data_IF_296821175005
#
_entry.id   IF_296821175005
#
_cell.length_a   1.000
_cell.length_b   1.000
_cell.length_c   1.000
_cell.angle_alpha   90.00
_cell.angle_beta   90.00
_cell.angle_gamma   90.00
#
_symmetry.space_group_name_H-M   'P 1'
#
loop_
_entity.id
_entity.type
_entity.pdbx_description
1 polymer ?
#
# COMPACT_ATOMS: atom_id res chain seq x y z
N UNK A 1 1.13 -18.03 41.03
CA UNK A 1 -0.59 -18.10 41.68
C UNK A 1 -1.33 -18.34 40.22
N UNK A 2 -1.26 -17.42 39.10
CA UNK A 2 -1.99 -18.05 37.88
C UNK A 2 -1.57 -19.22 37.47
N UNK A 3 -0.62 -20.19 37.32
CA UNK A 3 -0.65 -21.44 37.23
C UNK A 3 -1.33 -22.50 38.32
N UNK A 4 -1.38 -22.27 39.35
CA UNK A 4 -2.33 -22.76 39.93
C UNK A 4 -3.64 -22.93 40.06
N UNK A 5 -4.46 -21.36 39.41
CA UNK A 5 -5.48 -21.55 39.01
C UNK A 5 -5.99 -22.19 37.87
N UNK A 6 -4.90 -22.05 36.81
CA UNK A 6 -5.36 -22.54 35.31
C UNK A 6 -5.42 -23.87 35.77
N UNK A 7 -3.98 -24.31 36.16
CA UNK A 7 -4.13 -25.84 36.11
C UNK A 7 -4.88 -26.54 36.88
N UNK A 8 -5.61 -25.76 38.02
CA UNK A 8 -6.83 -26.50 38.94
C UNK A 8 -8.28 -26.22 37.74
N UNK A 9 -8.36 -24.92 36.64
CA UNK A 9 -9.34 -25.34 35.70
C UNK A 9 -9.65 -25.76 34.54
N UNK A 10 -8.14 -26.07 34.50
CA UNK A 10 -7.90 -27.01 32.92
C UNK A 10 -7.76 -28.25 33.13
N UNK A 11 -7.45 -29.04 34.90
CA UNK A 11 -6.94 -30.01 35.10
C UNK A 11 -5.45 -30.75 34.41
N UNK A 12 -4.35 -30.03 34.57
CA UNK A 12 -3.45 -29.76 34.03
C UNK A 12 -2.54 -29.69 35.46
N UNK A 13 -1.20 -30.37 35.62
CA UNK A 13 -0.13 -29.81 36.86
C UNK A 13 -0.03 -28.66 36.63
N UNK A 14 -0.23 -28.22 37.70
CA UNK A 14 0.78 -26.64 38.32
C UNK A 14 1.61 -26.08 37.71
N UNK A 15 2.96 -27.13 38.01
CA UNK A 15 3.93 -27.29 37.59
C UNK A 15 3.79 -27.57 35.96
N UNK A 16 3.51 -28.18 35.19
CA UNK A 16 3.39 -28.09 33.47
C UNK A 16 2.70 -26.63 33.22
N UNK A 17 1.69 -26.45 34.05
CA UNK A 17 0.96 -25.22 33.51
C UNK A 17 2.02 -24.03 33.79
N UNK A 18 3.13 -23.98 34.71
CA UNK A 18 3.97 -22.88 34.72
C UNK A 18 4.34 -22.99 33.28
N UNK A 19 5.22 -24.16 33.07
CA UNK A 19 5.97 -24.24 31.96
C UNK A 19 5.16 -23.51 30.59
N UNK A 20 3.84 -24.01 30.48
CA UNK A 20 2.79 -23.52 29.28
C UNK A 20 2.87 -21.65 29.50
N UNK A 21 2.55 -21.37 30.20
CA UNK A 21 2.67 -19.85 30.61
C UNK A 21 3.83 -18.99 30.50
N UNK A 22 5.01 -19.88 30.55
CA UNK A 22 6.35 -19.45 30.58
C UNK A 22 6.72 -19.19 28.73
N UNK A 23 6.45 -20.69 28.20
CA UNK A 23 6.74 -20.68 26.70
C UNK A 23 5.55 -20.72 25.61
N UNK A 24 4.63 -20.13 26.29
CA UNK A 24 3.37 -19.82 25.06
C UNK A 24 3.59 -18.14 25.40
N UNK A 25 3.07 -18.01 23.76
CA UNK A 25 3.22 -16.18 23.20
C UNK A 25 2.05 -15.35 23.92
N UNK A 26 0.86 -16.30 23.69
CA UNK A 26 -0.52 -16.23 24.18
C UNK A 26 -1.21 -17.20 24.58
N UNK A 27 -2.17 -17.48 25.16
CA UNK A 27 -3.05 -18.50 25.66
C UNK A 27 -4.87 -17.68 24.85
N UNK A 28 -5.15 -18.91 24.59
CA UNK A 28 -6.11 -18.68 23.60
C UNK A 28 -7.46 -19.29 24.86
N UNK A 29 -7.72 -20.42 25.29
CA UNK A 29 -8.50 -20.88 26.20
C UNK A 29 -7.84 -22.24 25.94
N UNK A 30 -8.68 -23.39 26.35
CA UNK A 30 -8.27 -24.79 26.55
C UNK A 30 -10.11 -25.90 26.77
N UNK A 31 -9.51 -27.05 26.85
CA UNK A 31 -10.67 -28.20 27.36
C UNK A 31 -9.62 -28.74 28.56
N UNK A 32 -10.58 -29.74 29.77
CA UNK A 32 -9.46 -30.31 30.58
C UNK A 32 -8.36 -31.09 29.82
N UNK A 33 -7.16 -30.70 30.37
CA UNK A 33 -6.30 -31.18 30.14
C UNK A 33 -5.30 -30.97 29.06
N UNK A 34 -5.85 -30.07 28.07
CA UNK A 34 -5.18 -28.84 26.89
C UNK A 34 -5.35 -28.16 27.07
N UNK A 35 -4.40 -26.66 26.90
CA UNK A 35 -4.63 -25.51 27.30
C UNK A 35 -4.13 -24.95 25.11
N UNK A 36 -5.00 -24.65 24.47
CA UNK A 36 -5.05 -23.54 23.52
C UNK A 36 -3.44 -22.43 23.84
N UNK A 37 -2.71 -22.70 22.81
CA UNK A 37 -1.91 -21.29 22.92
C UNK A 37 -1.02 -21.24 21.49
N UNK A 38 -0.65 -19.61 21.25
CA UNK A 38 -0.06 -19.77 20.30
C UNK A 38 1.39 -19.40 21.11
N UNK A 39 2.37 -20.28 20.08
CA UNK A 39 3.92 -20.90 20.72
C UNK A 39 4.80 -20.45 19.28
N UNK A 40 5.50 -19.67 18.98
CA UNK A 40 6.16 -19.07 17.94
C UNK A 40 5.49 -18.80 16.99
N UNK A 41 4.65 -17.81 17.45
CA UNK A 41 3.55 -17.87 16.21
C UNK A 41 2.77 -19.20 15.68
N UNK A 42 2.55 -20.80 16.19
CA UNK A 42 1.68 -20.92 15.78
C UNK A 42 0.91 -21.91 16.90
N UNK A 43 -0.06 -21.90 16.61
CA UNK A 43 -0.87 -22.57 16.87
C UNK A 43 -0.58 -24.09 17.67
N UNK A 44 -0.38 -24.01 19.19
CA UNK A 44 0.02 -25.28 19.76
C UNK A 44 -0.93 -25.54 20.71
N UNK A 45 -0.95 -26.95 21.22
CA UNK A 45 -1.31 -27.88 21.97
C UNK A 45 -0.17 -27.22 23.18
N UNK A 46 -0.65 -27.17 24.89
CA UNK A 46 0.22 -27.16 25.83
C UNK A 46 1.78 -26.13 25.37
N UNK A 47 1.52 -25.24 24.60
CA UNK A 47 2.63 -24.50 24.28
C UNK A 47 3.82 -25.72 23.47
N UNK A 48 3.25 -26.58 22.87
CA UNK A 48 4.00 -27.63 22.38
C UNK A 48 5.15 -28.42 23.38
N UNK A 49 4.53 -28.69 24.64
CA UNK A 49 5.22 -29.40 25.99
C UNK A 49 4.36 -30.52 26.05
N UNK A 50 5.45 -31.83 25.75
CA UNK A 50 5.03 -33.17 25.50
C UNK A 50 5.63 -34.10 26.88
N UNK A 51 4.25 -33.82 27.97
CA UNK A 51 5.03 -34.81 29.14
C UNK A 51 4.65 -36.62 29.10
N UNK A 52 3.90 -36.86 27.18
CA UNK A 52 3.56 -38.57 27.37
C UNK A 52 4.88 -39.43 26.64
N UNK A 53 6.11 -38.32 25.91
CA UNK A 53 6.89 -39.06 25.60
C UNK A 53 8.08 -38.40 26.16
N UNK A 54 8.39 -38.17 27.60
CA UNK A 54 8.84 -37.70 28.41
C UNK A 54 9.36 -38.33 29.81
N UNK A 55 10.52 -39.03 30.47
CA UNK A 55 10.52 -39.81 31.89
C UNK A 55 9.74 -39.04 32.66
N UNK A 56 9.14 -39.86 33.65
CA UNK A 56 8.19 -39.59 34.90
C UNK A 56 8.47 -38.63 35.69
N UNK A 57 7.81 -37.29 35.68
CA UNK A 57 8.12 -36.04 36.71
C UNK A 57 8.98 -35.67 35.67
N UNK A 58 9.37 -35.38 34.50
CA UNK A 58 9.47 -34.79 33.22
C UNK A 58 9.26 -34.39 32.09
N UNK A 59 8.85 -33.40 31.39
CA UNK A 59 8.33 -32.86 30.03
C UNK A 59 9.37 -32.47 29.18
N UNK A 60 9.36 -32.74 28.05
CA UNK A 60 10.10 -32.27 26.96
C UNK A 60 9.43 -30.58 26.08
N UNK A 61 10.17 -30.04 26.18
CA UNK A 61 9.95 -28.75 25.88
C UNK A 61 10.04 -28.47 23.88
N UNK A 62 9.74 -28.07 23.40
CA UNK A 62 10.01 -27.93 22.05
C UNK A 62 11.73 -27.35 21.59
N UNK A 63 12.38 -27.44 20.47
CA UNK A 63 13.12 -27.08 20.07
C UNK A 63 13.54 -25.85 19.73
N UNK A 64 14.72 -24.88 20.44
CA UNK A 64 15.07 -23.93 20.84
C UNK A 64 15.42 -23.23 19.25
N UNK A 65 15.93 -23.42 18.47
CA UNK A 65 16.15 -23.59 17.19
C UNK A 65 16.27 -24.73 15.76
N UNK A 66 14.90 -25.36 15.48
CA UNK A 66 14.79 -26.84 15.02
C UNK A 66 15.44 -26.86 13.36
N UNK A 67 15.75 -25.34 12.76
CA UNK A 67 16.42 -25.38 12.08
C UNK A 67 17.99 -25.46 12.29
N UNK A 68 18.69 -24.96 13.20
CA UNK A 68 19.88 -25.62 13.59
C UNK A 68 19.81 -26.75 13.82
N UNK A 69 19.08 -27.74 14.13
CA UNK A 69 19.34 -29.02 14.41
C UNK A 69 19.32 -29.65 13.23
N UNK A 70 18.23 -29.48 12.32
CA UNK A 70 18.13 -30.17 10.74
C UNK A 70 19.63 -29.67 10.29
N UNK A 71 19.99 -28.48 10.33
CA UNK A 71 21.61 -28.15 9.66
C UNK A 71 22.46 -29.15 10.47
N UNK A 72 22.58 -29.46 11.26
CA UNK A 72 23.84 -30.59 12.20
C UNK A 72 23.38 -31.76 11.87
N UNK A 73 22.10 -32.14 11.73
CA UNK A 73 22.10 -33.64 10.90
C UNK A 73 22.28 -33.63 9.59
N UNK A 74 22.28 -32.98 8.80
CA UNK A 74 22.38 -32.55 7.31
C UNK A 74 23.64 -32.33 7.43
N UNK A 75 24.43 -32.10 7.72
CA UNK A 75 25.84 -31.61 7.43
C UNK A 75 26.72 -33.16 7.98
N UNK A 76 26.09 -33.49 9.07
CA UNK A 76 26.97 -35.13 9.43
C UNK A 76 26.48 -36.59 8.75
N UNK A 77 25.31 -36.46 7.67
CA UNK A 77 24.52 -37.01 6.75
C UNK A 77 25.99 -36.75 5.86
N UNK A 78 25.84 -35.66 5.09
CA UNK A 78 26.43 -35.41 4.37
C UNK A 78 28.36 -35.44 4.44
N UNK A 79 28.56 -35.01 5.26
CA UNK A 79 30.38 -35.61 5.57
C UNK A 79 30.63 -37.19 5.78
N UNK A 80 29.54 -37.64 6.55
CA UNK A 80 29.33 -39.96 6.75
C UNK A 80 29.08 -39.99 5.33
N UNK A 81 28.40 -39.66 4.65
CA UNK A 81 28.04 -40.37 3.26
C UNK A 81 28.06 -39.93 1.77
N UNK A 82 28.10 -38.53 2.10
CA UNK A 82 28.92 -38.21 0.60
C UNK A 82 28.02 -37.91 -0.26
N UNK A 83 26.72 -37.73 0.23
CA UNK A 83 25.45 -37.36 -0.22
C UNK A 83 25.15 -36.02 -0.85
N UNK A 84 24.15 -35.28 -0.64
CA UNK A 84 23.47 -34.50 -0.66
C UNK A 84 21.94 -34.90 -0.07
N UNK A 85 21.38 -33.98 0.77
CA UNK A 85 20.18 -34.14 1.01
C UNK A 85 19.79 -33.25 1.62
N UNK A 86 18.56 -32.74 2.21
CA UNK A 86 17.72 -32.15 2.93
C UNK A 86 17.23 -32.98 4.20
N UNK A 87 17.05 -32.36 5.19
CA UNK A 87 16.81 -32.81 6.42
C UNK A 87 15.23 -31.63 7.02
N UNK A 88 14.44 -32.18 7.56
CA UNK A 88 13.50 -31.92 7.96
C UNK A 88 12.70 -32.34 9.42
N UNK A 89 13.14 -31.89 10.17
CA UNK A 89 12.06 -31.78 11.80
C UNK A 89 11.01 -31.68 11.73
N UNK A 90 10.47 -33.09 12.24
CA UNK A 90 8.82 -33.33 12.32
C UNK A 90 8.55 -33.60 13.10
N UNK A 91 7.39 -32.99 13.15
CA UNK A 91 6.09 -33.18 14.50
C UNK A 91 4.86 -33.40 14.57
N UNK A 92 3.83 -33.88 15.14
CA UNK A 92 2.66 -33.68 15.24
C UNK A 92 2.02 -32.75 15.19
N UNK A 93 0.58 -32.38 14.91
CA UNK A 93 -0.47 -31.22 15.52
C UNK A 93 -1.69 -31.86 14.87
N UNK A 94 -2.63 -30.97 15.40
CA UNK A 94 -4.38 -31.29 15.63
C UNK A 94 -4.02 -30.19 14.31
N UNK A 95 -5.50 -30.57 13.81
CA UNK A 95 -5.62 -29.10 12.94
C UNK A 95 -7.31 -28.64 13.35
N UNK A 96 -7.27 -27.29 13.30
CA UNK A 96 -8.55 -26.55 13.77
C UNK A 96 -9.67 -27.35 13.53
N UNK A 97 -10.73 -27.98 13.86
CA UNK A 97 -11.93 -28.47 13.36
C UNK A 97 -12.02 -29.37 12.52
N UNK A 98 -10.68 -30.19 12.68
CA UNK A 98 -10.70 -31.49 11.84
C UNK A 98 -10.24 -32.68 12.92
N UNK A 99 -10.87 -33.44 13.01
CA UNK A 99 -10.49 -34.76 13.67
C UNK A 99 -9.30 -36.14 12.93
N UNK A 100 -7.77 -35.78 13.63
CA UNK A 100 -6.87 -36.67 13.44
C UNK A 100 -6.18 -35.48 13.99
N UNK A 101 -4.51 -36.03 13.65
CA UNK A 101 -2.94 -35.35 13.74
C UNK A 101 -2.71 -35.52 12.49
N UNK A 102 -2.04 -34.33 12.09
CA UNK A 102 -0.98 -34.33 10.88
C UNK A 102 0.29 -34.25 11.30
N UNK A 103 1.16 -35.11 9.94
CA UNK A 103 2.59 -34.09 10.56
C UNK A 103 3.18 -33.23 10.43
N UNK A 104 3.71 -32.16 10.61
CA UNK A 104 3.64 -30.79 10.39
C UNK A 104 5.78 -30.38 10.85
N UNK A 105 6.05 -30.04 9.87
CA UNK A 105 7.53 -29.56 9.75
C UNK A 105 7.71 -28.20 11.29
N UNK A 106 8.66 -28.51 12.00
CA UNK A 106 9.42 -27.69 13.08
C UNK A 106 10.29 -26.89 12.27
N UNK A 107 11.30 -27.76 11.38
CA UNK A 107 12.71 -26.97 11.04
C UNK A 107 12.92 -27.84 9.82
N UNK A 108 13.70 -26.79 8.99
CA UNK A 108 14.15 -27.56 7.89
C UNK A 108 15.42 -27.15 7.03
N UNK A 109 16.33 -28.04 6.89
CA UNK A 109 17.57 -27.89 5.99
C UNK A 109 17.69 -28.38 4.76
N UNK A 110 18.78 -27.58 3.80
CA UNK A 110 18.90 -28.02 2.05
C UNK A 110 17.36 -28.28 1.38
N UNK A 111 16.30 -27.70 1.78
CA UNK A 111 15.60 -27.23 0.67
C UNK A 111 14.26 -25.89 1.14
N UNK A 112 13.78 -25.71 -0.37
CA UNK A 112 12.65 -24.89 0.17
C UNK A 112 11.12 -25.26 0.96
N UNK A 113 11.03 -25.01 2.42
CA UNK A 113 10.19 -25.53 3.06
C UNK A 113 8.94 -25.04 2.56
N UNK A 114 8.47 -23.89 2.00
CA UNK A 114 7.75 -22.75 1.19
C UNK A 114 8.07 -22.74 -0.06
N UNK A 115 7.01 -23.32 -1.23
CA UNK A 115 7.28 -23.13 -2.71
C UNK A 115 6.34 -21.75 -2.85
N UNK A 116 6.48 -20.92 -3.05
CA UNK A 116 5.17 -19.30 -3.79
C UNK A 116 5.01 -20.29 -5.48
N UNK A 117 3.77 -20.37 -5.28
CA UNK A 117 3.22 -20.27 -6.66
C UNK A 117 2.55 -19.76 -7.41
N UNK A 118 2.74 -18.34 -6.77
CA UNK A 118 1.46 -16.70 -7.66
C UNK A 118 2.18 -16.75 -8.59
N UNK A 119 1.56 -16.22 -9.54
CA UNK A 119 1.97 -16.25 -10.60
C UNK A 119 2.11 -17.35 -11.85
N UNK A 120 2.03 -18.69 -11.18
CA UNK A 120 1.72 -19.56 -11.38
C UNK A 120 0.50 -20.22 -12.62
N UNK A 121 0.55 -20.52 -13.82
CA UNK A 121 -0.64 -20.53 -14.33
C UNK A 121 -1.66 -21.69 -13.30
N UNK A 122 -2.74 -21.77 -13.70
CA UNK A 122 -3.70 -23.17 -12.98
C UNK A 122 -3.89 -23.90 -14.18
N UNK A 123 -4.81 -25.38 -14.80
CA UNK A 123 -4.67 -26.12 -15.93
C UNK A 123 -6.06 -25.38 -16.57
N UNK A 124 -6.53 -24.32 -16.52
CA UNK A 124 -7.48 -23.36 -17.20
C UNK A 124 -6.38 -22.07 -17.78
N UNK A 125 -5.45 -22.03 -17.05
CA UNK A 125 -4.16 -20.26 -17.93
C UNK A 125 -4.89 -19.63 -16.87
N UNK A 126 -5.41 -19.64 -15.58
CA UNK A 126 -5.39 -18.32 -14.38
C UNK A 126 -4.22 -18.15 -14.15
N UNK A 127 -3.41 -17.24 -13.30
CA UNK A 127 -2.40 -17.17 -12.57
C UNK A 127 -3.26 -17.26 -11.10
N UNK A 128 -2.53 -18.10 -10.66
CA UNK A 128 -2.67 -18.37 -8.88
C UNK A 128 -2.11 -16.99 -8.33
N UNK A 129 -3.03 -16.72 -7.38
CA UNK A 129 -2.92 -15.24 -6.93
C UNK A 129 -2.56 -15.24 -5.31
N UNK A 130 -2.78 -16.56 -4.62
CA UNK A 130 -2.79 -16.52 -2.87
C UNK A 130 -1.87 -17.89 -2.81
N UNK A 131 -1.72 -18.97 -4.04
CA UNK A 131 -1.05 -19.79 -3.18
C UNK A 131 0.25 -20.54 -3.04
N UNK A 132 0.75 -20.63 -1.90
CA UNK A 132 2.29 -21.15 -1.77
C UNK A 132 1.93 -22.46 -1.09
N UNK A 133 2.94 -23.55 -1.48
CA UNK A 133 2.83 -24.55 -1.16
C UNK A 133 3.61 -25.24 -0.22
N UNK A 134 3.51 -25.43 1.25
CA UNK A 134 3.74 -25.83 2.60
C UNK A 134 4.49 -27.26 2.01
N UNK A 135 5.59 -27.30 1.59
CA UNK A 135 6.42 -28.49 0.95
C UNK A 135 7.37 -29.60 1.82
N UNK A 136 7.71 -28.72 3.02
CA UNK A 136 8.03 -29.10 4.18
C UNK A 136 7.15 -29.84 5.02
N UNK A 137 5.51 -29.78 5.49
CA UNK A 137 4.93 -30.03 6.03
C UNK A 137 4.34 -31.02 5.34
N UNK A 138 3.81 -31.10 4.01
CA UNK A 138 3.68 -31.90 2.84
C UNK A 138 4.56 -33.24 3.81
N UNK A 139 5.56 -33.23 3.36
CA UNK A 139 6.65 -34.25 3.39
C UNK A 139 6.79 -34.42 4.62
N UNK A 140 6.37 -33.44 5.99
CA UNK A 140 6.38 -34.58 7.61
C UNK A 140 4.84 -35.15 7.57
N UNK A 141 4.16 -34.91 6.65
CA UNK A 141 2.66 -35.56 6.93
C UNK A 141 2.81 -36.85 6.28
N UNK A 142 3.34 -37.19 4.85
CA UNK A 142 3.51 -37.82 4.77
C UNK A 142 4.51 -39.20 5.18
N UNK A 143 5.63 -38.63 5.96
CA UNK A 143 6.51 -39.41 6.82
C UNK A 143 5.82 -40.14 8.26
N UNK A 144 5.07 -39.01 8.81
CA UNK A 144 4.03 -39.45 9.82
C UNK A 144 3.42 -40.27 9.79
N UNK A 145 3.14 -41.47 8.24
CA UNK A 145 2.03 -42.74 8.07
C UNK A 145 3.40 -43.75 7.97
N UNK A 146 4.36 -43.36 8.00
CA UNK A 146 5.69 -44.60 8.37
C UNK A 146 6.06 -44.44 9.91
N UNK A 147 5.85 -43.11 10.13
CA UNK A 147 6.66 -42.95 11.89
C UNK A 147 5.86 -43.58 12.91
N UNK A 148 4.68 -43.23 13.10
CA UNK A 148 3.78 -43.57 13.57
C UNK A 148 3.05 -42.63 14.77
N UNK A 149 2.31 -42.56 15.32
CA UNK A 149 1.67 -41.85 16.41
C UNK A 149 2.03 -42.26 17.86
N UNK A 150 2.38 -43.79 18.40
CA UNK A 150 2.43 -43.92 19.33
C UNK A 150 3.69 -45.18 19.81
N UNK A 151 3.60 -46.26 19.87
CA UNK A 151 4.45 -46.84 20.65
C UNK A 151 5.58 -47.96 18.79
N UNK A 152 5.05 -47.29 18.03
CA UNK A 152 5.85 -47.56 16.83
C UNK A 152 7.34 -47.40 16.43
N UNK A 153 8.01 -46.33 17.15
CA UNK A 153 9.22 -46.09 17.98
C UNK A 153 10.74 -46.13 16.26
N UNK A 154 9.76 -45.50 15.18
CA UNK A 154 10.51 -44.91 14.16
C UNK A 154 10.99 -43.40 14.29
N UNK A 155 12.01 -43.54 13.97
CA UNK A 155 12.73 -42.03 14.71
C UNK A 155 12.95 -41.41 13.00
N UNK A 156 13.02 -41.71 11.78
CA UNK A 156 13.15 -40.92 10.77
C UNK A 156 12.86 -41.92 9.56
N UNK A 157 12.30 -41.37 8.63
CA UNK A 157 11.83 -41.64 7.27
C UNK A 157 12.97 -41.30 6.08
N UNK A 158 13.34 -42.00 5.21
CA UNK A 158 14.56 -41.82 3.99
C UNK A 158 12.98 -41.24 3.06
N UNK A 159 12.87 -40.32 2.56
CA UNK A 159 11.84 -40.02 1.39
C UNK A 159 13.03 -40.07 -0.07
N UNK A 160 12.90 -40.14 -0.89
CA UNK A 160 13.38 -40.30 -2.41
C UNK A 160 12.58 -40.14 -3.84
N UNK A 161 12.75 -39.20 -4.44
CA UNK A 161 11.81 -38.99 -5.77
C UNK A 161 10.67 -37.90 -5.45
N UNK A 162 11.24 -37.32 -4.48
CA UNK A 162 10.19 -36.33 -3.86
C UNK A 162 9.44 -34.88 -4.86
N UNK A 163 10.33 -34.62 -5.71
CA UNK A 163 10.79 -33.57 -6.41
C UNK A 163 10.79 -31.95 -5.61
N UNK A 164 11.81 -32.32 -4.75
CA UNK A 164 12.04 -31.40 -4.17
C UNK A 164 13.18 -30.57 -4.17
N UNK A 165 13.87 -29.11 -4.37
CA UNK A 165 14.97 -28.49 -4.74
C UNK A 165 15.81 -28.86 -3.80
N UNK A 166 17.07 -29.51 -4.15
CA UNK A 166 17.97 -29.33 -2.85
C UNK A 166 19.06 -27.92 -2.88
N UNK A 167 19.05 -27.46 -2.15
CA UNK A 167 19.73 -26.09 -1.69
C UNK A 167 20.94 -25.93 -1.29
N UNK A 168 22.20 -25.09 -1.64
CA UNK A 168 23.58 -25.90 -0.86
C UNK A 168 24.07 -24.39 0.14
N UNK A 169 23.58 -23.41 0.07
CA UNK A 169 24.00 -22.71 1.02
C UNK A 169 22.58 -21.50 1.12
N UNK A 170 22.50 -20.38 1.95
CA UNK A 170 21.68 -19.05 2.33
C UNK A 170 22.25 -18.25 0.94
N UNK A 171 21.06 -17.68 0.58
CA UNK A 171 21.62 -16.80 -0.44
C UNK A 171 21.81 -15.26 0.71
N UNK A 172 22.57 -14.41 0.79
CA UNK A 172 23.06 -13.16 0.86
C UNK A 172 21.94 -12.33 -0.15
N UNK A 173 21.05 -11.65 0.12
CA UNK A 173 20.21 -10.72 -0.31
C UNK A 173 18.73 -10.43 -0.39
N UNK A 174 18.16 -11.62 0.08
CA UNK A 174 16.36 -11.54 0.71
C UNK A 174 16.58 -11.84 2.17
N UNK A 175 15.69 -11.32 2.88
CA UNK A 175 14.72 -12.31 3.90
C UNK A 175 14.34 -13.40 3.96
N UNK A 176 15.36 -14.53 4.45
CA UNK A 176 15.48 -15.83 4.65
C UNK A 176 14.52 -16.54 4.36
N UNK A 177 14.40 -17.41 2.83
CA UNK A 177 13.83 -18.32 2.29
C UNK A 177 14.16 -19.90 3.06
N UNK A 178 14.81 -20.10 4.13
CA UNK A 178 15.13 -21.47 4.32
C UNK A 178 14.32 -21.67 5.91
N UNK A 179 13.85 -20.75 6.53
CA UNK A 179 13.05 -20.54 7.60
C UNK A 179 11.53 -21.36 7.00
N UNK A 180 10.92 -21.94 8.46
CA UNK A 180 9.20 -22.32 7.83
C UNK A 180 8.53 -21.16 7.93
N UNK A 181 8.32 -20.48 7.69
CA UNK A 181 7.53 -19.16 7.64
C UNK A 181 6.42 -19.59 8.33
N UNK A 182 6.07 -18.45 9.17
CA UNK A 182 4.05 -18.22 9.67
C UNK A 182 3.87 -17.10 9.23
N UNK A 183 2.69 -17.10 9.06
CA UNK A 183 1.83 -16.07 8.54
C UNK A 183 1.33 -14.93 9.96
N UNK A 184 1.86 -13.79 10.49
CA UNK A 184 1.57 -12.96 11.85
C UNK A 184 0.09 -13.50 11.98
N UNK A 185 -0.90 -13.48 13.41
CA UNK A 185 -1.80 -13.50 13.83
C UNK A 185 -2.88 -12.67 12.58
N UNK A 186 -2.15 -11.30 12.75
CA UNK A 186 -2.70 -10.04 12.44
C UNK A 186 -3.16 -10.27 10.66
N UNK A 187 -2.21 -10.64 10.31
CA UNK A 187 -2.52 -11.23 8.86
C UNK A 187 -3.39 -11.55 8.47
N UNK A 188 -3.13 -13.04 9.57
CA UNK A 188 -4.34 -14.15 9.33
C UNK A 188 -5.39 -13.56 9.67
N UNK A 189 -5.99 -13.20 10.11
CA UNK A 189 -7.34 -12.67 10.85
C UNK A 189 -7.82 -11.06 10.04
N UNK A 190 -6.67 -10.34 9.09
CA UNK A 190 -7.07 -9.13 8.06
C UNK A 190 -8.02 -9.80 7.08
N UNK A 191 -8.92 -8.97 6.79
CA UNK A 191 -10.55 -10.07 6.01
C UNK A 191 -9.78 -9.76 4.95
N UNK A 192 -8.96 -10.95 4.38
CA UNK A 192 -8.89 -11.40 2.79
C UNK A 192 -10.24 -11.37 2.10
N UNK A 193 -10.96 -12.18 2.51
CA UNK A 193 -12.20 -11.34 2.05
C UNK A 193 -12.85 -10.28 1.85
N UNK A 194 -12.30 -9.83 0.31
CA UNK A 194 -12.08 -9.05 -0.92
C UNK A 194 -10.79 -7.71 -0.08
N UNK A 195 -9.57 -7.74 -0.73
CA UNK A 195 -9.37 -6.39 -0.67
C UNK A 195 -10.73 -5.39 -1.05
N UNK A 196 -11.16 -4.86 -0.81
CA UNK A 196 -12.33 -3.86 -0.99
C UNK A 196 -11.67 -3.25 -2.79
N UNK A 197 -12.13 -3.39 -3.46
CA UNK A 197 -11.27 -2.11 -4.71
C UNK A 197 -11.24 -1.26 -3.86
N UNK A 198 -10.04 -0.63 -4.00
CA UNK A 198 -9.95 0.94 -3.97
C UNK A 198 -11.39 1.89 -3.98
N UNK A 199 -11.86 2.60 -3.85
CA UNK A 199 -12.87 3.79 -4.56
C UNK A 199 -11.84 5.27 -4.35
N UNK A 200 -11.83 5.60 -5.74
CA UNK A 200 -11.46 6.84 -5.90
C UNK A 200 -11.72 7.66 -6.99
N UNK A 201 -11.87 8.49 -6.34
CA UNK A 201 -12.46 10.10 -6.88
C UNK A 201 -11.60 10.67 -8.08
N UNK A 202 -11.73 10.62 -8.92
CA UNK A 202 -11.21 11.86 -9.92
C UNK A 202 -12.14 12.65 -10.09
N UNK A 203 -11.26 14.05 -10.37
CA UNK A 203 -11.99 15.36 -10.91
C UNK A 203 -11.34 16.57 -10.98
N UNK A 204 -11.21 17.47 -11.73
CA UNK A 204 -10.45 18.32 -12.09
C UNK A 204 -11.08 20.13 -12.11
N UNK A 205 -10.18 20.95 -12.55
CA UNK A 205 -11.14 22.88 -12.81
C UNK A 205 -11.20 22.35 -13.94
N UNK A 206 -11.16 21.60 -15.54
CA UNK A 206 -11.06 22.08 -16.77
C UNK A 206 -12.28 21.27 -17.14
N UNK A 207 -12.81 21.11 -16.42
CA UNK A 207 -14.34 20.62 -16.73
C UNK A 207 -14.39 19.05 -16.88
N UNK A 208 -15.80 18.55 -16.64
CA UNK A 208 -15.93 17.13 -17.25
C UNK A 208 -15.74 16.68 -18.17
N UNK A 209 -15.36 17.54 -19.54
CA UNK A 209 -15.24 16.97 -21.00
C UNK A 209 -13.78 17.12 -21.16
N UNK A 210 -12.72 17.89 -20.53
CA UNK A 210 -11.42 18.21 -20.51
C UNK A 210 -10.46 16.23 -20.75
N UNK A 211 -10.03 16.68 -21.96
CA UNK A 211 -8.45 15.38 -22.20
C UNK A 211 -7.79 15.01 -20.96
N UNK A 212 -7.51 15.94 -19.64
CA UNK A 212 -7.06 15.54 -18.90
C UNK A 212 -7.31 15.24 -17.47
N UNK A 213 -8.75 14.72 -17.71
CA UNK A 213 -9.57 14.21 -16.78
C UNK A 213 -9.73 13.05 -17.36
N UNK A 214 -9.69 12.89 -18.82
CA UNK A 214 -10.05 11.57 -19.08
C UNK A 214 -8.35 10.68 -18.71
N UNK A 215 -7.31 11.21 -18.93
CA UNK A 215 -5.88 10.51 -19.00
C UNK A 215 -6.03 10.20 -17.41
N UNK A 216 -6.75 11.36 -15.99
CA UNK A 216 -6.35 10.68 -15.07
C UNK A 216 -7.21 9.46 -14.61
N UNK A 217 -8.52 9.42 -14.80
CA UNK A 217 -9.55 7.99 -14.71
C UNK A 217 -8.82 7.26 -15.68
N UNK A 218 -8.18 7.26 -16.79
CA UNK A 218 -7.41 5.64 -17.43
C UNK A 218 -6.32 5.34 -16.57
N UNK A 219 -5.73 6.50 -16.15
CA UNK A 219 -4.66 5.83 -15.16
C UNK A 219 -4.69 4.92 -13.82
N UNK A 220 -6.14 5.48 -13.32
CA UNK A 220 -6.43 5.01 -12.33
C UNK A 220 -7.64 3.96 -11.82
N UNK A 221 -8.15 4.11 -13.33
CA UNK A 221 -9.12 3.01 -13.93
C UNK A 221 -9.07 1.21 -13.37
N UNK A 222 -7.26 1.01 -13.79
CA UNK A 222 -7.16 -0.41 -12.64
C UNK A 222 -6.49 -0.26 -11.71
N UNK A 223 -7.02 0.42 -10.85
CA UNK A 223 -6.38 0.57 -9.45
C UNK A 223 -7.70 0.14 -8.60
N UNK A 224 -8.91 0.26 -9.00
CA UNK A 224 -9.91 0.27 -7.97
C UNK A 224 -11.27 0.78 -9.00
N UNK A 225 -12.35 1.15 -8.03
CA UNK A 225 -13.74 1.49 -8.05
C UNK A 225 -14.13 2.52 -8.20
N UNK A 226 -13.78 3.89 -9.64
CA UNK A 226 -13.66 5.15 -9.98
C UNK A 226 -15.34 5.47 -10.20
N UNK A 227 -15.12 6.55 -9.15
CA UNK A 227 -16.01 7.76 -9.64
C UNK A 227 -15.62 9.38 -10.40
N UNK A 228 -16.20 9.61 -11.04
CA UNK A 228 -15.81 10.87 -11.70
C UNK A 228 -16.81 11.69 -11.84
N UNK A 229 -16.31 12.80 -10.98
CA UNK A 229 -16.97 14.15 -10.80
C UNK A 229 -16.62 15.49 -10.67
N UNK A 230 -17.07 16.40 -12.16
CA UNK A 230 -16.00 17.06 -12.06
C UNK A 230 -16.83 18.55 -12.60
N UNK A 231 -16.56 19.29 -12.58
CA UNK A 231 -17.20 21.46 -13.11
C UNK A 231 -17.99 21.01 -14.44
N UNK A 232 -18.92 21.22 -14.52
CA UNK A 232 -19.90 21.16 -15.86
C UNK A 232 -19.02 21.97 -17.43
N UNK A 233 -18.28 23.24 -16.43
CA UNK A 233 -17.01 24.17 -17.22
C UNK A 233 -16.04 24.42 -17.06
N UNK A 234 -15.00 24.93 -17.32
CA UNK A 234 -13.81 25.48 -17.06
C UNK A 234 -13.71 25.85 -15.88
N UNK A 235 -13.14 26.01 -15.09
CA UNK A 235 -13.26 27.04 -13.67
C UNK A 235 -11.80 27.54 -13.79
N UNK A 236 -10.84 28.25 -14.19
CA UNK A 236 -9.04 28.28 -13.88
C UNK A 236 -9.24 29.03 -12.94
N UNK A 237 -8.28 29.34 -11.86
CA UNK A 237 -8.34 30.39 -10.98
C UNK A 237 -8.90 30.76 -9.56
N UNK A 238 -9.83 29.55 -9.69
CA UNK A 238 -10.97 29.83 -8.42
C UNK A 238 -10.37 29.21 -7.16
N UNK A 239 -9.56 28.53 -7.14
CA UNK A 239 -8.56 28.14 -5.88
C UNK A 239 -9.79 27.40 -5.45
N UNK A 240 -9.78 27.40 -3.77
CA UNK A 240 -10.74 26.59 -3.27
C UNK A 240 -11.75 26.76 -2.69
N UNK A 241 -12.77 27.51 -3.76
CA UNK A 241 -13.59 28.25 -3.27
C UNK A 241 -15.11 27.15 -3.62
N UNK A 242 -16.17 27.73 -2.50
CA UNK A 242 -16.82 26.58 -2.46
C UNK A 242 -18.44 27.64 -2.73
N UNK A 243 -19.70 26.95 -3.44
CA UNK A 243 -21.03 27.72 -4.06
C UNK A 243 -21.46 27.06 -2.52
N UNK A 244 -21.79 28.74 -2.01
CA UNK A 244 -22.60 28.24 -0.79
C UNK A 244 -24.18 29.30 -0.63
N UNK A 245 -24.57 30.03 -2.21
CA UNK A 245 -25.60 30.63 -2.31
C UNK A 245 -26.70 30.32 -3.04
N UNK A 246 -25.98 29.53 -3.97
CA UNK A 246 -26.77 29.14 -5.03
C UNK A 246 -26.93 27.54 -4.86
N UNK A 247 -28.22 27.11 -5.39
CA UNK A 247 -28.12 25.50 -5.24
C UNK A 247 -27.83 24.53 -6.52
N UNK A 248 -26.83 23.86 -6.17
CA UNK A 248 -25.95 23.20 -7.35
C UNK A 248 -26.52 22.00 -7.88
N UNK A 249 -26.46 22.38 -8.98
CA UNK A 249 -27.09 21.17 -10.20
C UNK A 249 -26.28 19.89 -10.79
N UNK A 250 -26.34 18.47 -10.28
CA UNK A 250 -25.78 17.54 -10.91
C UNK A 250 -26.31 17.24 -12.35
N UNK A 251 -25.26 16.66 -13.17
CA UNK A 251 -25.81 15.67 -14.59
C UNK A 251 -24.97 14.92 -14.63
N UNK A 252 -25.78 13.42 -15.08
CA UNK A 252 -25.13 11.89 -15.42
C UNK A 252 -25.02 12.82 -17.01
N UNK A 253 -23.32 12.22 -17.46
CA UNK A 253 -22.95 11.80 -18.41
C UNK A 253 -22.01 10.41 -19.08
N UNK A 254 -22.41 10.14 -20.21
CA UNK A 254 -21.39 8.96 -20.31
C UNK A 254 -20.60 9.60 -21.62
N UNK A 255 -19.88 9.47 -21.03
CA UNK A 255 -18.31 9.38 -21.97
C UNK A 255 -17.82 8.53 -22.35
N UNK A 256 -17.23 8.32 -23.55
CA UNK A 256 -16.18 7.35 -24.58
C UNK A 256 -15.30 6.88 -22.98
N UNK A 257 -16.07 5.09 -22.65
CA UNK A 257 -14.90 4.35 -21.58
C UNK A 257 -15.75 4.67 -20.61
N UNK A 258 -16.11 5.84 -19.70
CA UNK A 258 -16.73 5.61 -18.63
C UNK A 258 -17.87 6.65 -18.28
N UNK A 259 -18.58 6.66 -16.63
CA UNK A 259 -19.84 7.62 -16.53
C UNK A 259 -18.90 8.72 -15.63
N UNK A 260 -19.43 10.00 -15.84
CA UNK A 260 -18.96 11.26 -15.03
C UNK A 260 -19.89 11.84 -14.60
N UNK A 261 -19.90 12.30 -13.32
CA UNK A 261 -20.85 13.69 -13.07
C UNK A 261 -20.52 14.64 -13.13
N UNK A 262 -21.48 15.77 -13.92
CA UNK A 262 -21.21 17.03 -13.95
C UNK A 262 -21.60 18.15 -13.12
N UNK A 263 -20.80 18.69 -12.80
CA UNK A 263 -21.38 19.53 -11.26
C UNK A 263 -21.61 21.07 -11.68
N UNK A 264 -22.20 21.85 -11.57
CA UNK A 264 -22.68 23.30 -11.88
C UNK A 264 -21.98 23.76 -10.77
N UNK A 265 -20.97 24.20 -10.48
CA UNK A 265 -20.25 24.72 -9.48
C UNK A 265 -18.50 24.36 -9.59
N UNK A 266 -18.11 24.71 -8.51
CA UNK A 266 -16.33 24.99 -8.24
C UNK A 266 -16.07 23.14 -7.92
N UNK A 267 -14.78 23.14 -8.36
CA UNK A 267 -13.79 21.73 -8.46
C UNK A 267 -14.33 21.28 -6.89
N UNK A 268 -13.91 21.89 -6.03
CA UNK A 268 -14.62 21.77 -4.62
C UNK A 268 -15.78 20.99 -4.07
N UNK A 269 -16.87 22.14 -4.87
CA UNK A 269 -18.26 21.62 -5.09
C UNK A 269 -18.47 20.20 -5.52
N UNK A 270 -17.21 19.70 -6.36
CA UNK A 270 -17.49 18.52 -7.23
C UNK A 270 -16.80 17.77 -5.81
N UNK A 271 -16.04 17.45 -5.52
CA UNK A 271 -15.56 16.68 -4.42
C UNK A 271 -16.81 16.35 -3.36
N UNK A 272 -17.29 17.60 -2.47
CA UNK A 272 -18.17 17.68 -2.04
C UNK A 272 -19.34 16.71 -2.16
N UNK A 273 -19.79 16.66 -3.20
CA UNK A 273 -20.88 16.46 -4.08
C UNK A 273 -20.92 14.66 -4.61
N UNK A 274 -19.67 15.02 -4.56
CA UNK A 274 -19.09 13.23 -4.61
C UNK A 274 -18.89 12.35 -3.61
N UNK A 275 -18.29 12.88 -2.92
CA UNK A 275 -18.27 12.04 -1.38
C UNK A 275 -19.66 12.36 -0.54
N UNK A 276 -20.44 13.14 -0.53
CA UNK A 276 -21.21 12.95 0.26
C UNK A 276 -22.95 12.69 -0.43
N UNK A 277 -22.80 12.67 -1.67
CA UNK A 277 -23.77 13.11 -2.49
C UNK A 277 -23.61 11.59 -3.66
N UNK A 278 -22.82 11.66 -4.24
CA UNK A 278 -22.58 10.34 -5.41
C UNK A 278 -22.36 9.12 -4.71
N UNK A 279 -21.26 9.22 -4.37
CA UNK A 279 -20.13 8.02 -3.27
C UNK A 279 -20.87 7.39 -2.24
N UNK A 280 -21.59 8.75 -1.25
CA UNK A 280 -21.99 8.34 0.16
C UNK A 280 -21.57 7.71 0.43
N UNK A 281 -19.79 7.67 0.59
CA UNK A 281 -18.75 7.02 1.08
C UNK A 281 -17.73 7.74 0.86
N UNK A 282 -16.42 7.23 1.99
CA UNK A 282 -15.14 8.31 1.33
C UNK A 282 -14.82 7.45 0.71
N UNK A 283 -13.91 7.99 -0.46
CA UNK A 283 -12.65 7.72 -0.65
C UNK A 283 -11.61 7.42 -0.35
N UNK A 284 -10.92 6.60 -0.84
CA UNK A 284 -9.55 5.61 -0.47
C UNK A 284 -8.44 6.87 -0.98
N UNK A 285 -8.47 7.50 -1.91
CA UNK A 285 -8.32 8.28 -2.93
C UNK A 285 -8.56 9.07 -3.60
N UNK A 286 -8.36 10.84 -3.58
CA UNK A 286 -8.38 11.86 -4.35
C UNK A 286 -7.38 11.89 -5.76
N UNK A 287 -7.36 11.81 -6.84
CA UNK A 287 -6.65 12.44 -7.97
C UNK A 287 -7.69 13.81 -8.60
N UNK A 288 -6.85 14.53 -8.71
CA UNK A 288 -7.42 15.96 -9.33
C UNK A 288 -6.47 16.07 -10.46
N UNK A 289 -6.79 16.16 -11.69
CA UNK A 289 -6.10 16.29 -12.49
C UNK A 289 -6.11 15.44 -13.52
N UNK A 290 -5.54 15.72 -14.89
CA UNK A 290 -4.50 16.40 -15.68
C UNK A 290 -5.22 17.88 -15.92
N UNK A 291 -4.31 18.56 -14.86
CA UNK A 291 -4.58 19.78 -15.55
C UNK A 291 -3.67 20.05 -16.53
N UNK A 292 -4.35 20.76 -17.32
CA UNK A 292 -3.28 21.67 -18.71
C UNK A 292 -2.22 22.63 -18.00
N UNK A 293 -1.43 23.23 -18.03
CA UNK A 293 -0.60 23.92 -17.09
C UNK A 293 -0.10 23.07 -15.94
N UNK A 294 1.28 23.82 -15.69
CA UNK A 294 1.87 23.76 -14.10
C UNK A 294 1.26 24.28 -13.05
N UNK A 295 1.18 23.74 -11.60
CA UNK A 295 0.60 24.43 -10.36
C UNK A 295 1.87 24.48 -9.58
N UNK A 296 3.07 24.86 -10.57
CA UNK A 296 4.01 25.15 -9.54
C UNK A 296 4.18 26.57 -8.87
N UNK A 297 4.61 26.59 -7.56
CA UNK A 297 5.16 27.57 -7.03
C UNK A 297 3.69 28.27 -5.44
N UNK A 298 4.64 28.56 -5.01
CA UNK A 298 3.63 28.87 -3.57
C UNK A 298 1.79 29.76 -4.14
N UNK A 299 1.97 30.78 -4.72
CA UNK A 299 1.13 31.52 -5.19
C UNK A 299 0.21 31.09 -6.35
N UNK A 300 0.71 29.89 -7.47
CA UNK A 300 -0.25 29.58 -8.17
C UNK A 300 -0.78 28.69 -7.31
N UNK A 301 -0.23 27.86 -6.56
CA UNK A 301 -0.96 26.48 -5.54
C UNK A 301 -2.19 27.03 -4.57
N UNK A 302 -2.02 27.94 -4.61
CA UNK A 302 -3.36 28.85 -3.67
C UNK A 302 -4.43 29.37 -4.81
N UNK A 303 -4.44 29.18 -5.96
CA UNK A 303 -5.37 29.84 -6.33
C UNK A 303 -5.50 28.69 -7.71
N UNK A 304 -4.92 27.61 -7.65
CA UNK A 304 -5.21 26.29 -8.70
C UNK A 304 -6.67 25.79 -8.27
N UNK A 305 -7.88 26.05 -9.00
CA UNK A 305 -8.72 24.88 -8.60
C UNK A 305 -8.63 23.26 -8.88
N UNK A 306 -7.54 22.82 -9.48
CA UNK A 306 -6.80 21.30 -9.35
C UNK A 306 -6.58 21.29 -8.14
N UNK A 307 -5.56 22.28 -7.10
CA UNK A 307 -4.93 21.79 -6.11
C UNK A 307 -6.34 22.05 -4.72
N UNK A 308 -6.52 23.29 -5.42
CA UNK A 308 -8.25 23.34 -4.26
C UNK A 308 -8.83 22.09 -4.20
N UNK A 309 -9.36 21.56 -5.26
CA UNK A 309 -10.18 19.62 -5.10
C UNK A 309 -9.14 18.98 -4.56
N UNK A 310 -8.02 19.01 -4.60
CA UNK A 310 -7.11 18.05 -3.84
C UNK A 310 -7.17 18.22 -2.35
N UNK A 311 -6.95 19.53 -2.12
CA UNK A 311 -7.14 19.98 -0.61
C UNK A 311 -8.12 20.45 0.08
N UNK A 312 -9.36 20.64 -0.57
CA UNK A 312 -10.90 19.68 -0.03
C UNK A 312 -11.04 18.40 0.52
N UNK A 313 -10.59 17.51 -0.45
CA UNK A 313 -10.31 15.65 -0.22
C UNK A 313 -9.55 15.45 1.01
N UNK A 314 -8.41 16.28 1.13
CA UNK A 314 -7.37 16.40 2.40
C UNK A 314 -8.22 16.55 3.25
N UNK A 315 -9.01 17.74 3.89
CA UNK A 315 -9.91 18.35 4.84
C UNK A 315 -10.61 17.10 5.36
N UNK A 316 -11.09 16.04 4.97
CA UNK A 316 -11.99 15.32 5.15
C UNK A 316 -11.06 14.14 6.15
N UNK A 317 -9.46 13.96 5.57
CA UNK A 317 -8.74 13.35 5.44
C UNK A 317 -8.57 12.01 4.31
N UNK A 318 -8.71 12.37 3.52
CA UNK A 318 -8.25 12.06 2.07
C UNK A 318 -7.28 11.93 1.80
N UNK A 319 -6.75 10.88 1.60
CA UNK A 319 -5.04 11.48 0.47
C UNK A 319 -5.61 11.67 -0.81
N UNK A 320 -4.80 12.20 -1.28
CA UNK A 320 -4.92 13.32 -2.84
C UNK A 320 -3.93 13.42 -3.72
N UNK A 321 -3.85 13.55 -5.08
CA UNK A 321 -3.07 13.95 -5.87
C UNK A 321 -3.13 14.83 -6.66
N UNK A 322 -2.82 15.98 -6.78
CA UNK A 322 -2.91 17.13 -7.81
C UNK A 322 -2.00 16.66 -8.95
N UNK A 323 -2.59 16.64 -10.46
CA UNK A 323 -1.53 16.28 -10.94
C UNK A 323 -1.70 17.20 -12.50
N UNK A 324 -0.41 17.84 -12.96
CA UNK A 324 -0.27 18.74 -14.23
C UNK A 324 0.75 18.68 -15.04
N UNK A 325 0.81 19.06 -16.07
CA UNK A 325 1.26 18.85 -17.16
C UNK A 325 1.75 19.98 -17.46
N UNK A 326 3.17 19.97 -18.47
CA UNK A 326 3.74 21.53 -18.66
C UNK A 326 3.33 21.65 -20.00
N UNK A 327 3.10 22.77 -19.92
CA UNK A 327 2.68 23.29 -21.19
C UNK A 327 3.99 24.12 -22.26
N UNK A 328 4.21 24.28 -23.60
CA UNK A 328 5.49 25.03 -24.05
C UNK A 328 4.82 26.73 -24.33
N UNK A 329 3.55 26.45 -24.76
CA UNK A 329 3.24 27.74 -25.73
C UNK A 329 1.90 27.88 -24.77
N UNK A 330 1.80 29.11 -23.62
CA UNK A 330 0.79 29.37 -23.06
C UNK A 330 -0.54 29.58 -24.17
N UNK A 331 -0.25 30.00 -25.49
CA UNK A 331 -1.23 30.33 -26.03
C UNK A 331 -2.04 28.77 -26.60
N UNK A 332 -1.65 27.99 -26.50
CA UNK A 332 -2.28 26.52 -26.44
C UNK A 332 -2.97 25.84 -25.44
N UNK A 333 -2.99 26.74 -24.23
CA UNK A 333 -4.08 26.86 -22.81
C UNK A 333 -5.18 27.18 -23.03
N UNK A 334 -5.53 27.97 -24.57
CA UNK A 334 -6.71 28.43 -24.12
C UNK A 334 -7.49 27.87 -25.94
N UNK A 335 -6.92 27.32 -26.78
CA UNK A 335 -7.12 26.82 -28.03
C UNK A 335 -8.08 25.20 -27.55
N UNK A 336 -9.23 24.66 -28.35
CA UNK A 336 -9.98 24.41 -28.20
C UNK A 336 -9.66 22.78 -27.25
N UNK A 337 -9.36 22.73 -26.16
CA UNK A 337 -8.95 21.51 -25.96
C UNK A 337 -9.62 19.85 -26.26
N UNK A 338 -11.07 20.11 -26.48
CA UNK A 338 -11.25 19.36 -27.02
C UNK A 338 -10.90 18.14 -28.47
N UNK A 339 -9.91 18.74 -29.06
CA UNK A 339 -9.41 18.42 -30.14
C UNK A 339 -7.90 18.33 -30.46
N UNK A 340 -7.45 18.39 -28.73
CA UNK A 340 -5.59 18.51 -28.91
C UNK A 340 -4.69 17.34 -28.46
N UNK A 341 -4.28 17.14 -29.20
CA UNK A 341 -3.12 15.69 -29.02
C UNK A 341 -2.37 15.64 -28.36
N UNK A 342 -2.27 16.28 -26.63
CA UNK A 342 -1.66 15.78 -25.87
C UNK A 342 -1.35 14.24 -25.44
N UNK A 343 -0.28 13.64 -25.46
CA UNK A 343 0.10 12.32 -25.50
C UNK A 343 0.26 12.26 -24.19
N UNK A 344 -0.51 11.83 -23.43
CA UNK A 344 -0.49 11.38 -21.91
C UNK A 344 0.29 10.07 -21.62
N UNK A 345 -0.31 9.49 -22.68
CA UNK A 345 0.61 7.68 -22.66
C UNK A 345 1.48 7.83 -21.35
N UNK A 346 2.43 8.71 -21.22
CA UNK A 346 3.76 8.60 -20.17
C UNK A 346 3.15 8.87 -18.90
N UNK A 347 2.24 10.51 -19.01
CA UNK A 347 1.61 10.77 -17.74
C UNK A 347 1.04 10.00 -17.19
N UNK A 348 -0.16 8.95 -17.60
CA UNK A 348 -0.65 8.01 -17.46
C UNK A 348 -0.11 6.87 -16.72
N UNK A 349 1.10 6.59 -17.07
CA UNK A 349 1.87 5.30 -16.71
C UNK A 349 2.47 5.50 -15.32
N UNK A 350 2.80 7.39 -15.60
CA UNK A 350 4.02 7.80 -13.97
C UNK A 350 3.00 7.90 -12.82
N UNK A 351 1.65 8.62 -12.95
CA UNK A 351 0.29 8.93 -12.50
C UNK A 351 -0.19 7.76 -12.21
N UNK A 352 -0.20 6.18 -13.00
CA UNK A 352 -0.60 5.19 -12.55
C UNK A 352 0.41 4.53 -10.76
N UNK A 353 1.45 4.37 -11.43
CA UNK A 353 2.66 4.20 -10.40
C UNK A 353 3.00 4.69 -9.35
N UNK A 354 1.90 6.27 -9.13
CA UNK A 354 2.53 7.08 -8.06
C UNK A 354 0.94 6.21 -7.20
N UNK A 355 -0.11 6.88 -7.90
CA UNK A 355 -1.52 6.31 -7.66
C UNK A 355 -1.59 4.81 -6.53
N UNK A 356 -0.95 3.89 -7.42
CA UNK A 356 -0.85 2.74 -6.88
C UNK A 356 -0.06 2.48 -5.41
N UNK A 357 1.49 3.38 -5.30
CA UNK A 357 2.08 3.58 -3.92
C UNK A 357 1.45 4.27 -2.77
N UNK A 358 0.66 5.32 -3.37
CA UNK A 358 -0.43 6.18 -2.07
C UNK A 358 -1.15 5.20 -1.78
N UNK A 359 -2.21 4.07 -2.48
CA UNK A 359 -3.01 3.04 -2.46
C UNK A 359 -2.26 1.88 -1.54
N UNK A 360 -1.11 1.59 -1.53
CA UNK A 360 -0.27 0.57 -0.93
C UNK A 360 0.17 1.05 0.53
N UNK A 361 1.08 2.41 0.07
CA UNK A 361 1.67 2.59 1.60
C UNK A 361 0.89 3.84 2.06
N UNK A 362 -0.04 4.68 1.76
CA UNK A 362 -0.57 5.46 2.59
C UNK A 362 0.24 7.36 2.25
N UNK A 363 0.03 7.84 2.80
CA UNK A 363 0.89 9.20 2.86
C UNK A 363 1.70 9.37 4.56
N UNK A 364 2.35 9.70 4.32
CA UNK A 364 3.34 9.71 5.90
C UNK A 364 3.06 10.72 6.29
N UNK A 365 2.67 10.70 7.90
CA UNK A 365 1.75 12.02 8.54
C UNK A 365 2.40 13.81 8.48
N UNK A 366 1.77 14.23 8.46
CA UNK A 366 1.88 15.26 8.03
C UNK A 366 1.85 16.18 6.47
N UNK A 367 1.77 15.08 5.67
CA UNK A 367 1.59 15.22 3.89
C UNK A 367 0.02 14.77 3.66
N UNK A 368 -0.92 15.99 3.09
CA UNK A 368 -2.33 15.11 3.04
C UNK A 368 -2.39 15.23 1.30
N UNK A 369 -1.37 16.26 0.73
CA UNK A 369 -1.35 15.66 -0.30
C UNK A 369 -0.60 15.89 -1.38
N UNK A 370 -0.11 14.95 -2.99
CA UNK A 370 0.94 15.39 -3.42
C UNK A 370 0.41 16.13 -4.42
N UNK A 371 1.02 16.85 -4.63
CA UNK A 371 1.47 18.10 -5.95
C UNK A 371 2.58 18.02 -7.01
N UNK A 372 1.97 17.07 -8.33
CA UNK A 372 2.68 16.23 -9.29
C UNK A 372 2.52 17.00 -10.22
N UNK A 373 4.19 17.66 -11.01
CA UNK A 373 4.04 18.67 -12.38
C UNK A 373 5.07 17.72 -12.75
N UNK A 374 4.54 17.18 -13.95
CA UNK A 374 5.10 17.04 -15.31
C UNK A 374 6.18 17.49 -16.36
N UNK A 375 7.37 17.42 -16.54
CA UNK A 375 7.41 17.77 -18.14
C UNK A 375 6.68 17.63 -19.32
N UNK A 376 6.90 18.47 -20.24
CA UNK A 376 6.21 18.71 -21.84
C UNK A 376 6.97 17.01 -22.07
N UNK A 377 8.10 16.59 -22.02
CA UNK A 377 8.41 15.63 -22.35
C UNK A 377 8.75 14.23 -21.55
N UNK A 378 8.07 14.26 -20.14
CA UNK A 378 8.56 13.11 -19.16
C UNK A 378 7.94 11.60 -19.88
N UNK A 379 9.16 10.99 -19.19
CA UNK A 379 8.84 9.37 -19.85
C UNK A 379 8.63 8.68 -18.08
N UNK A 380 8.23 7.39 -18.31
CA UNK A 380 8.75 6.48 -16.96
C UNK A 380 9.98 6.27 -16.43
N UNK A 381 10.84 6.89 -17.09
CA UNK A 381 12.15 6.90 -16.49
C UNK A 381 13.05 8.38 -16.34
N UNK A 382 11.95 9.29 -16.69
CA UNK A 382 12.16 10.49 -16.15
C UNK A 382 12.42 10.53 -14.70
N UNK A 383 13.33 11.03 -14.10
CA UNK A 383 13.20 11.22 -12.77
C UNK A 383 12.25 11.69 -12.30
N UNK A 384 12.04 11.16 -10.74
CA UNK A 384 10.87 11.75 -9.75
C UNK A 384 11.93 12.86 -8.72
N UNK A 385 11.99 14.27 -8.88
CA UNK A 385 12.39 14.77 -7.66
C UNK A 385 11.47 15.12 -6.39
N UNK A 386 12.24 15.10 -5.58
CA UNK A 386 11.16 15.40 -4.32
C UNK A 386 11.13 17.05 -4.29
N UNK A 387 10.47 17.59 -4.28
CA UNK A 387 10.93 19.18 -4.37
C UNK A 387 9.83 19.92 -3.46
N UNK A 388 10.18 21.12 -3.03
CA UNK A 388 9.41 22.13 -2.22
C UNK A 388 9.00 23.61 -3.28
N UNK A 389 7.87 23.84 -2.89
CA UNK A 389 7.03 24.76 -3.41
C UNK A 389 8.55 26.56 -3.56
N UNK A 390 8.85 26.59 -4.72
CA UNK A 390 9.23 28.29 -5.23
C UNK A 390 8.22 29.09 -4.64
N UNK A 391 8.85 30.30 -4.46
CA UNK A 391 7.82 31.36 -3.78
C UNK A 391 6.72 31.43 -4.90
N UNK A 392 7.14 31.87 -6.16
CA UNK A 392 6.59 32.52 -6.89
C UNK A 392 7.18 32.06 -8.36
N UNK A 393 6.70 32.17 -9.20
CA UNK A 393 6.50 31.70 -10.91
C UNK A 393 6.35 32.81 -11.79
N UNK A 394 5.60 34.13 -11.40
CA UNK A 394 5.22 35.38 -12.37
C UNK A 394 5.78 36.38 -11.56
N UNK A 395 6.64 37.23 -12.47
CA UNK A 395 6.54 38.74 -12.64
C UNK A 395 5.14 39.58 -12.51
N UNK A 396 4.34 40.04 -11.48
CA UNK A 396 3.22 40.46 -12.11
C UNK A 396 3.49 41.39 -12.74
N UNK A 397 2.55 42.16 -13.52
CA UNK A 397 2.77 42.78 -14.89
C UNK A 397 1.25 43.10 -15.03
N UNK A 398 0.67 44.60 -15.06
CA UNK A 398 -0.91 44.96 -15.56
C UNK A 398 -0.57 45.85 -16.64
N UNK A 399 -0.99 45.41 -17.64
CA UNK A 399 -1.48 45.69 -19.16
C UNK A 399 -3.03 46.77 -18.90
N UNK A 400 -2.81 47.68 -19.25
CA UNK A 400 -3.71 49.00 -19.47
C UNK A 400 -4.13 49.28 -21.23
N UNK A 401 -5.08 48.36 -21.35
CA UNK A 401 -5.97 48.75 -22.62
C UNK A 401 -7.41 49.20 -22.71
N UNK A 402 -7.64 50.13 -23.90
CA UNK A 402 -8.98 51.07 -24.09
C UNK A 402 -9.92 50.21 -25.02
N UNK A 403 -11.39 49.70 -24.44
CA UNK A 403 -12.34 49.70 -25.60
C UNK A 403 -12.64 50.60 -26.63
N UNK A 404 -13.38 49.88 -27.77
CA UNK A 404 -13.67 50.89 -28.81
C UNK A 404 -14.50 52.24 -28.77
N UNK A 405 -14.73 52.37 -27.11
CA UNK A 405 -15.37 53.22 -26.59
C UNK A 405 -14.30 54.75 -25.79
N UNK A 406 -13.60 53.90 -25.72
CA UNK A 406 -12.32 54.93 -24.80
C UNK A 406 -12.38 54.38 -23.47
N UNK A 407 -13.38 53.40 -22.95
CA UNK A 407 -13.15 53.00 -21.42
C UNK A 407 -11.98 52.26 -21.08
N UNK A 408 -11.29 52.23 -20.18
CA UNK A 408 -9.94 51.43 -19.89
C UNK A 408 -10.37 50.41 -19.29
N UNK A 409 -9.53 49.31 -19.57
CA UNK A 409 -9.78 47.69 -19.29
C UNK A 409 -8.07 46.92 -19.23
N UNK A 410 -8.03 46.34 -18.04
CA UNK A 410 -6.57 45.83 -17.56
C UNK A 410 -6.39 44.23 -17.37
N UNK A 411 -5.80 43.78 -18.42
CA UNK A 411 -4.80 42.63 -18.21
C UNK A 411 -4.18 42.17 -17.37
N UNK A 412 -3.97 40.96 -16.43
CA UNK A 412 -3.11 40.59 -15.37
C UNK A 412 -2.14 39.59 -16.29
N UNK A 413 -0.94 39.96 -16.61
CA UNK A 413 0.25 39.59 -16.79
C UNK A 413 1.17 39.47 -16.29
N UNK A 414 1.96 38.21 -17.05
CA UNK A 414 3.52 38.35 -15.82
C UNK A 414 4.73 37.48 -16.74
N UNK A 415 5.80 37.90 -16.50
CA UNK A 415 6.77 37.23 -17.05
C UNK A 415 7.13 35.43 -16.26
N UNK A 416 7.82 34.72 -16.79
CA UNK A 416 7.78 33.53 -16.12
C UNK A 416 9.00 33.60 -15.47
N UNK A 417 9.56 33.06 -14.03
CA UNK A 417 10.48 33.00 -13.47
C UNK A 417 11.11 31.53 -13.47
N UNK A 418 12.03 31.23 -14.16
CA UNK A 418 12.24 29.84 -14.58
C UNK A 418 13.66 29.32 -14.02
N UNK A 419 14.34 30.90 -13.08
CA UNK A 419 15.60 30.17 -13.14
C UNK A 419 15.14 30.13 -11.38
N UNK A 420 15.78 28.83 -10.35
CA UNK A 420 15.45 29.13 -8.84
C UNK A 420 16.08 27.97 -8.39
N UNK A 421 16.10 28.07 -7.33
CA UNK A 421 17.20 26.98 -6.54
C UNK A 421 16.83 25.91 -6.54
N UNK A 422 17.88 24.97 -6.41
CA UNK A 422 18.04 23.61 -6.51
C UNK A 422 16.78 22.94 -5.85
N UNK A 423 16.07 21.55 -6.06
CA UNK A 423 14.97 21.17 -5.23
C UNK A 423 13.65 21.88 -5.04
N UNK A 424 13.57 23.03 -5.48
CA UNK A 424 12.32 23.94 -5.69
C UNK A 424 11.65 22.94 -6.88
N UNK A 425 10.43 23.41 -6.98
CA UNK A 425 9.37 22.55 -8.13
C UNK A 425 9.54 23.51 -9.47
N UNK A 426 9.73 24.75 -9.53
CA UNK A 426 9.98 25.43 -10.69
C UNK A 426 11.42 25.06 -11.14
N UNK A 427 12.38 24.74 -10.47
CA UNK A 427 13.36 24.03 -10.55
C UNK A 427 13.34 22.71 -11.44
N UNK A 428 13.20 21.96 -10.71
CA UNK A 428 12.93 20.38 -10.85
C UNK A 428 12.30 20.25 -12.63
N UNK A 429 10.80 21.33 -12.30
CA UNK A 429 9.88 20.99 -13.75
C UNK A 429 10.53 21.70 -14.97
N UNK A 430 11.51 23.06 -15.01
CA UNK A 430 11.59 24.05 -15.82
C UNK A 430 13.27 24.24 -16.34
N UNK A 431 14.24 23.67 -15.11
CA UNK A 431 15.54 23.13 -15.50
C UNK A 431 16.07 21.90 -15.21
N UNK A 432 15.92 21.32 -15.15
CA UNK A 432 16.54 19.85 -14.61
C UNK A 432 15.41 18.66 -14.97
N UNK A 433 14.22 19.09 -15.68
CA UNK A 433 13.33 18.17 -17.00
C UNK A 433 12.89 17.14 -15.93
N UNK A 434 12.56 17.36 -14.48
CA UNK A 434 12.50 16.12 -13.84
C UNK A 434 11.06 16.19 -13.53
N UNK A 435 10.24 14.82 -12.65
CA UNK A 435 8.90 15.04 -12.57
C UNK A 435 9.00 15.63 -11.48
N UNK A 436 8.41 16.98 -10.94
CA UNK A 436 8.14 17.24 -9.25
C UNK A 436 7.39 16.89 -8.68
N UNK A 437 7.29 16.37 -7.67
CA UNK A 437 6.45 16.15 -6.73
C UNK A 437 7.24 16.67 -5.29
N UNK A 438 5.81 17.45 -4.65
CA UNK A 438 5.91 18.39 -3.31
C UNK A 438 4.85 17.78 -2.91
N UNK A 439 5.13 17.12 -1.39
CA UNK A 439 4.40 17.20 -0.44
C UNK A 439 4.09 18.22 -0.11
N UNK A 440 2.81 18.37 0.28
CA UNK A 440 1.97 19.55 0.71
C UNK A 440 1.08 18.86 2.25
N UNK A 441 0.53 20.25 2.78
CA UNK A 441 -0.26 20.16 3.85
C UNK A 441 -0.87 21.07 4.30
N UNK A 442 -2.61 21.32 4.84
CA UNK A 442 -3.49 22.18 4.53
C UNK A 442 -3.37 22.98 6.06
N UNK A 443 -1.87 22.37 6.88
CA UNK A 443 -1.68 23.47 8.33
C UNK A 443 -0.80 24.23 7.76
N UNK A 444 -1.80 25.47 7.87
CA UNK A 444 -0.62 26.83 6.90
C UNK A 444 0.19 27.50 8.61
N UNK A 445 -0.02 26.88 9.19
CA UNK A 445 0.68 27.44 10.55
C UNK A 445 1.97 27.41 10.52
N UNK A 446 2.82 28.66 10.75
CA UNK A 446 3.88 28.78 10.52
C UNK A 446 5.11 28.03 11.18
N UNK A 447 5.98 27.34 10.75
CA UNK A 447 6.67 26.57 11.47
C UNK A 447 7.88 27.76 12.21
N UNK A 448 7.44 28.08 13.32
CA UNK A 448 8.41 28.70 13.75
C UNK A 448 8.09 28.60 15.59
N UNK A 449 9.43 28.98 16.04
CA UNK A 449 9.16 28.88 17.64
C UNK A 449 8.37 30.21 18.14
N UNK A 450 7.11 29.18 18.70
CA UNK A 450 6.08 30.28 19.48
C UNK A 450 6.91 31.39 20.48
N UNK A 451 7.96 31.16 20.78
CA UNK A 451 8.76 32.39 21.54
C UNK A 451 9.56 33.60 20.67
N UNK A 452 8.89 33.42 19.29
CA UNK A 452 9.60 34.63 18.61
C UNK A 452 8.63 35.40 18.39
N UNK A 453 7.14 34.88 18.19
CA UNK A 453 5.79 35.69 18.52
C UNK A 453 5.61 36.46 19.74
N UNK A 454 5.98 35.97 20.92
CA UNK A 454 5.58 36.44 22.18
C UNK A 454 6.42 37.92 22.11
N UNK A 455 7.42 37.92 21.73
CA UNK A 455 8.25 39.20 21.43
C UNK A 455 7.01 40.44 20.52
N UNK A 456 5.61 39.98 19.69
CA UNK A 456 5.34 41.00 19.24
C UNK A 456 3.68 40.90 20.46
N UNK A 457 3.54 40.34 20.94
CA UNK A 457 2.35 40.16 22.26
C UNK A 457 2.34 40.47 23.21
N UNK A 458 3.52 40.23 23.77
CA UNK A 458 3.84 39.93 25.70
C UNK A 458 5.01 41.28 25.61
#
# INVERSE_FOLDING_TARGET
>A
MEALRLGDEYLIDPREMQLILEEADEILGGVPGVMLTITKGVLSPNAGIDSSNAPEECVTLMPLDPDASAREIRGTLEEHYGCKCAVIISDSRTQPLRLGTIGVALGSSGTTPVKDARGSLDLYGKPLTITRKATADNLASAAQLLMGEAGEGIPAVIARGMGIDLVDKGAEGGRGDHHISVVPRDECLEDYSCVAMPRILVTNDDGVYAVGLRAAFEAVSELGAVSVVAPAQQMSGVGRSISIFEPLRVSHTKLDGFEAYAVGGTPTDSVIIAIFSIMKTMPDLVVSGFNVGENISTDTVTTSGTIGAALEAASYGVPAIAVSIQVLDEGEKFDDLRNYHYDFDEGIKILRRIASRVLEYGLPDGVDLLNVNLPRHATVETPIEITRLSRKIFQTGVEERHDPRGRPYYWINGDLIVDDEAGTDINAVFNSEHVSVTPLCLDATAQIKIEEIKKYVE
#
